data_IF_418342059509
#
_entry.id   IF_418342059509
#
_cell.length_a   1.000
_cell.length_b   1.000
_cell.length_c   1.000
_cell.angle_alpha   90.00
_cell.angle_beta   90.00
_cell.angle_gamma   90.00
#
_symmetry.space_group_name_H-M   'P 1'
#
loop_
_entity.id
_entity.type
_entity.pdbx_description
1 polymer ?
#
# COMPACT_ATOMS: atom_id res chain seq x y z
N UNK A 1 -34.65 67.49 18.94
CA UNK A 1 -34.24 66.70 18.88
C UNK A 1 -33.40 65.29 17.88
N UNK A 2 -31.72 65.70 17.38
CA UNK A 2 -31.44 64.11 18.57
C UNK A 2 -30.79 63.22 17.21
N UNK A 3 -30.04 63.45 16.86
CA UNK A 3 -29.24 62.12 15.99
C UNK A 3 -29.43 61.01 16.05
N UNK A 4 -29.30 60.21 14.78
CA UNK A 4 -28.77 59.24 14.60
C UNK A 4 -27.76 58.75 14.19
N UNK A 5 -26.47 57.92 15.16
CA UNK A 5 -25.41 57.84 14.80
C UNK A 5 -24.73 56.33 14.14
N UNK A 6 -23.97 56.72 12.49
CA UNK A 6 -23.38 55.67 12.02
C UNK A 6 -22.22 55.09 12.96
N UNK A 7 -22.52 53.62 12.98
CA UNK A 7 -21.29 52.67 13.45
C UNK A 7 -21.15 51.47 12.43
N UNK A 8 -19.91 51.48 11.85
CA UNK A 8 -19.17 50.91 11.11
C UNK A 8 -19.04 48.81 11.86
N UNK A 9 -19.47 48.16 11.40
CA UNK A 9 -18.52 46.95 11.58
C UNK A 9 -18.90 45.80 10.55
N UNK A 10 -18.60 45.27 9.75
CA UNK A 10 -17.72 44.11 9.66
C UNK A 10 -18.26 42.66 9.28
N UNK A 11 -17.66 41.98 8.20
CA UNK A 11 -17.63 40.44 7.99
C UNK A 11 -18.82 39.72 8.39
N UNK A 12 -19.24 38.78 7.17
CA UNK A 12 -20.06 37.35 7.50
C UNK A 12 -19.76 37.16 6.29
N UNK A 13 -18.77 36.17 5.81
CA UNK A 13 -18.42 35.51 4.70
C UNK A 13 -19.32 34.90 4.40
N UNK A 14 -19.55 34.09 2.86
CA UNK A 14 -20.84 33.44 2.22
C UNK A 14 -19.70 32.30 2.47
N UNK A 15 -19.87 31.32 3.41
CA UNK A 15 -20.05 29.93 3.39
C UNK A 15 -21.15 29.66 2.64
N UNK A 16 -21.28 28.78 1.42
CA UNK A 16 -21.85 27.65 1.31
C UNK A 16 -21.37 27.03 -0.57
N UNK A 17 -20.24 26.05 -0.13
CA UNK A 17 -20.86 24.79 -0.90
C UNK A 17 -19.22 23.95 -0.46
N UNK A 18 -19.03 23.54 0.75
CA UNK A 18 -18.30 22.49 1.66
C UNK A 18 -19.53 21.35 0.17
N UNK A 19 -19.07 21.21 -0.40
CA UNK A 19 -19.24 19.25 -0.93
C UNK A 19 -18.70 18.74 0.38
N UNK A 20 -19.66 18.14 1.35
CA UNK A 20 -19.29 17.24 2.44
C UNK A 20 -18.76 16.33 1.47
N UNK A 21 -17.41 15.95 1.77
CA UNK A 21 -17.07 14.75 1.56
C UNK A 21 -17.22 13.80 2.45
N UNK A 22 -18.53 12.92 2.50
CA UNK A 22 -18.48 11.99 2.66
C UNK A 22 -17.50 11.11 3.13
N UNK A 23 -16.97 10.23 3.82
CA UNK A 23 -15.81 9.32 3.66
C UNK A 23 -15.57 8.60 2.97
N UNK A 24 -13.91 9.49 2.73
CA UNK A 24 -13.41 9.28 1.01
C UNK A 24 -13.07 7.68 0.92
N UNK A 25 -13.77 7.15 0.14
CA UNK A 25 -13.78 5.66 0.13
C UNK A 25 -11.99 4.92 -0.16
N UNK A 26 -11.33 6.22 0.08
CA UNK A 26 -9.74 6.21 -0.17
C UNK A 26 -9.17 5.60 1.26
N UNK A 27 -9.92 5.81 2.08
CA UNK A 27 -9.27 5.89 3.61
C UNK A 27 -9.90 4.61 4.45
N UNK A 28 -11.35 4.37 3.92
CA UNK A 28 -12.12 3.02 4.51
C UNK A 28 -10.91 1.48 4.25
N UNK A 29 -10.48 1.41 3.13
CA UNK A 29 -9.88 0.33 2.59
C UNK A 29 -8.50 0.40 3.23
N UNK A 30 -7.53 1.01 3.58
CA UNK A 30 -6.74 1.33 3.43
C UNK A 30 -6.23 1.02 4.78
N UNK A 31 -7.03 1.09 5.85
CA UNK A 31 -7.22 0.77 7.25
C UNK A 31 -7.35 -0.69 7.65
N UNK A 32 -7.50 -1.78 6.49
CA UNK A 32 -7.58 -2.83 6.80
C UNK A 32 -6.65 -3.40 6.73
N UNK A 33 -5.21 -3.32 5.72
CA UNK A 33 -4.59 -3.79 5.20
C UNK A 33 -3.39 -2.41 5.72
N UNK A 34 -3.05 -2.04 6.86
CA UNK A 34 -1.95 -1.37 7.57
C UNK A 34 -1.58 -2.29 8.38
N UNK A 35 -0.08 -1.70 8.15
CA UNK A 35 1.00 -2.89 8.97
C UNK A 35 0.46 -2.67 10.68
N UNK A 36 0.22 -3.69 11.12
CA UNK A 36 0.67 -3.56 12.90
C UNK A 36 2.02 -2.49 13.00
N UNK A 37 1.95 -2.51 14.62
CA UNK A 37 2.73 -1.71 14.84
C UNK A 37 4.38 -2.31 15.09
N UNK A 38 3.70 -3.43 15.26
CA UNK A 38 5.33 -4.25 15.69
C UNK A 38 5.58 -4.48 14.20
N UNK A 39 5.04 -4.93 13.00
CA UNK A 39 5.67 -5.15 11.96
C UNK A 39 6.32 -4.40 11.38
N UNK A 40 6.00 -2.33 11.76
CA UNK A 40 6.53 -1.58 11.25
C UNK A 40 7.74 -1.13 11.97
N UNK A 41 7.85 -1.66 13.27
CA UNK A 41 8.78 -1.62 14.47
C UNK A 41 10.42 -2.90 13.70
N UNK A 42 9.44 -3.55 13.36
CA UNK A 42 10.38 -5.34 12.75
C UNK A 42 11.33 -4.38 11.49
N UNK A 43 10.42 -3.50 10.68
CA UNK A 43 11.20 -3.54 9.71
C UNK A 43 11.97 -2.15 9.96
N UNK A 44 11.30 -1.25 10.21
CA UNK A 44 12.60 0.14 10.54
C UNK A 44 13.61 -0.52 11.46
N UNK A 45 13.59 -0.57 12.05
CA UNK A 45 14.56 -1.00 13.21
C UNK A 45 16.01 -2.03 12.32
N UNK A 46 15.53 -2.88 11.62
CA UNK A 46 16.70 -3.66 10.66
C UNK A 46 17.75 -2.58 9.89
N UNK A 47 18.55 -2.87 9.71
CA UNK A 47 19.92 -2.09 9.05
C UNK A 47 19.57 -2.00 7.97
N UNK A 48 18.61 -3.34 6.67
CA UNK A 48 18.56 -3.10 5.19
C UNK A 48 17.64 -1.95 5.71
N UNK A 49 16.63 -1.43 5.94
CA UNK A 49 16.04 -0.67 5.96
C UNK A 49 16.56 1.26 6.19
N UNK A 50 17.43 0.76 7.24
CA UNK A 50 18.34 2.16 7.14
C UNK A 50 19.48 2.23 5.60
N UNK A 51 19.84 1.32 5.38
CA UNK A 51 20.83 1.21 4.03
C UNK A 51 19.30 1.80 3.33
N UNK A 52 18.79 0.72 2.62
CA UNK A 52 18.04 1.36 1.63
C UNK A 52 17.48 2.76 1.92
N UNK A 53 17.21 3.08 3.10
CA UNK A 53 16.17 4.52 2.93
C UNK A 53 17.61 5.81 2.64
N UNK A 54 18.96 5.00 3.01
CA UNK A 54 20.03 6.10 2.72
C UNK A 54 20.31 5.93 1.01
N UNK A 55 20.63 4.90 0.85
CA UNK A 55 21.04 4.98 -0.81
C UNK A 55 19.70 4.72 -1.68
N UNK A 56 18.78 4.73 -1.95
CA UNK A 56 17.98 4.85 -2.93
C UNK A 56 16.83 6.09 -2.62
N UNK A 57 16.76 7.05 -3.95
CA UNK A 57 16.29 7.94 -4.17
C UNK A 57 15.54 8.05 -5.24
N UNK A 58 14.39 8.56 -5.55
CA UNK A 58 13.21 8.75 -6.25
C UNK A 58 13.09 7.15 -7.25
N UNK A 59 12.01 7.24 -7.76
CA UNK A 59 11.26 5.79 -8.51
C UNK A 59 12.16 5.16 -9.66
N UNK A 60 12.96 5.40 -10.07
CA UNK A 60 13.68 4.77 -11.04
C UNK A 60 15.06 3.66 -10.33
N UNK A 61 15.39 4.22 -8.92
CA UNK A 61 16.64 3.61 -8.08
C UNK A 61 15.61 2.74 -7.43
N UNK A 62 14.36 2.63 -6.85
CA UNK A 62 13.47 2.29 -6.15
C UNK A 62 13.19 1.38 -7.18
N UNK A 63 12.66 1.49 -8.48
CA UNK A 63 12.57 0.07 -9.45
C UNK A 63 13.38 -0.33 -9.68
N UNK A 64 14.65 -0.30 -9.98
CA UNK A 64 15.63 -1.03 -10.22
C UNK A 64 15.56 -1.97 -9.45
N UNK A 65 16.02 -1.58 -8.06
CA UNK A 65 16.12 -2.33 -6.30
C UNK A 65 15.20 -3.66 -6.72
N UNK A 66 13.88 -3.15 -6.76
CA UNK A 66 12.80 -3.61 -6.54
C UNK A 66 12.75 -4.94 -7.69
N UNK A 67 13.03 -4.70 -9.01
CA UNK A 67 13.05 -5.60 -9.99
C UNK A 67 14.14 -6.59 -9.49
N UNK A 68 15.29 -5.95 -9.70
CA UNK A 68 16.09 -7.37 -9.12
C UNK A 68 16.78 -8.05 -7.89
N UNK A 69 15.42 -8.05 -7.11
CA UNK A 69 14.94 -8.94 -5.50
C UNK A 69 13.86 -9.68 -5.91
N UNK A 70 13.66 -10.67 -4.79
CA UNK A 70 12.66 -11.44 -4.93
C UNK A 70 12.10 -12.20 -6.30
N UNK A 71 12.95 -12.80 -6.61
CA UNK A 71 12.76 -13.88 -7.45
C UNK A 71 12.34 -14.86 -7.12
N UNK A 72 12.72 -15.31 -6.30
CA UNK A 72 12.31 -16.62 -5.62
C UNK A 72 12.96 -16.30 -3.62
N UNK A 73 11.91 -17.21 -2.87
CA UNK A 73 12.38 -17.43 -1.59
C UNK A 73 12.64 -18.06 -0.73
N UNK A 74 13.55 -18.65 0.04
CA UNK A 74 14.27 -19.49 0.61
C UNK A 74 12.95 -20.80 1.09
N UNK A 75 12.72 -22.04 1.36
CA UNK A 75 12.36 -23.04 1.27
C UNK A 75 12.40 -23.13 3.53
N UNK A 76 11.42 -22.99 3.63
CA UNK A 76 11.10 -23.42 5.47
C UNK A 76 10.29 -22.40 6.21
N UNK A 77 9.82 -23.28 6.44
CA UNK A 77 8.63 -22.70 7.98
C UNK A 77 9.38 -21.87 9.38
N UNK A 78 10.68 -21.88 9.11
CA UNK A 78 11.84 -21.23 9.92
C UNK A 78 12.65 -20.73 10.12
N UNK A 79 12.69 -20.38 8.44
CA UNK A 79 14.22 -19.36 8.14
C UNK A 79 13.95 -17.97 8.90
N UNK A 80 13.80 -17.37 9.30
CA UNK A 80 14.00 -16.27 10.56
C UNK A 80 14.76 -15.47 9.39
N UNK A 81 15.48 -15.64 8.57
CA UNK A 81 16.49 -14.82 7.98
C UNK A 81 16.15 -14.58 6.54
N UNK A 82 15.60 -15.19 5.66
CA UNK A 82 15.61 -14.94 4.36
C UNK A 82 15.67 -13.68 3.79
N UNK A 83 17.14 -13.17 3.77
CA UNK A 83 17.25 -12.00 3.35
C UNK A 83 16.90 -10.94 2.07
N UNK A 84 16.17 -12.10 1.02
CA UNK A 84 15.20 -11.69 -0.10
C UNK A 84 13.70 -11.36 0.79
N UNK A 85 13.60 -12.01 1.67
CA UNK A 85 11.76 -11.67 1.94
C UNK A 85 12.25 -10.08 3.39
N UNK A 86 13.04 -9.64 3.87
CA UNK A 86 13.56 -8.62 4.62
C UNK A 86 13.77 -7.38 3.86
N UNK A 87 14.81 -7.92 2.67
CA UNK A 87 14.84 -6.76 1.08
C UNK A 87 13.58 -6.07 0.94
N UNK A 88 12.80 -7.23 0.48
CA UNK A 88 11.16 -6.68 -0.23
C UNK A 88 10.63 -6.46 0.84
N UNK A 89 10.48 -6.67 2.05
CA UNK A 89 9.65 -6.11 3.18
C UNK A 89 10.26 -4.48 2.91
N UNK A 90 11.38 -4.38 3.00
CA UNK A 90 12.08 -2.73 3.27
C UNK A 90 12.03 -2.15 2.26
N UNK A 91 11.83 -2.27 1.04
CA UNK A 91 11.71 -1.63 -0.15
C UNK A 91 10.33 -1.55 -0.51
N UNK A 92 9.64 -2.27 -0.43
CA UNK A 92 7.73 -2.39 -0.12
C UNK A 92 7.40 -1.12 0.59
N UNK A 93 8.20 -1.31 1.93
CA UNK A 93 7.43 -0.50 2.92
C UNK A 93 7.56 0.49 2.50
N UNK A 94 9.27 1.50 2.21
CA UNK A 94 9.72 2.30 1.54
C UNK A 94 9.07 3.07 0.87
N UNK A 95 8.87 2.36 -0.66
CA UNK A 95 8.01 2.94 -1.71
C UNK A 95 6.60 2.85 -1.68
N UNK A 96 6.18 2.12 -0.15
CA UNK A 96 4.69 2.05 0.22
C UNK A 96 4.26 3.30 1.16
N UNK A 97 5.00 4.57 1.44
CA UNK A 97 5.16 5.38 2.31
C UNK A 97 4.51 6.52 1.36
N UNK A 98 3.48 7.65 2.04
CA UNK A 98 2.75 8.70 1.35
C UNK A 98 3.59 9.74 0.36
N UNK A 99 4.39 9.81 1.08
CA UNK A 99 5.43 10.76 0.47
C UNK A 99 5.84 9.91 -0.58
N UNK A 100 6.18 8.69 -0.78
CA UNK A 100 6.62 8.49 -2.32
C UNK A 100 5.81 8.39 -3.37
N UNK A 101 4.56 7.45 -2.71
CA UNK A 101 3.84 7.43 -3.43
C UNK A 101 2.72 8.57 -4.16
N UNK A 102 2.81 9.59 -3.47
CA UNK A 102 2.48 10.70 -4.00
C UNK A 102 3.01 12.09 -4.56
N UNK A 103 4.07 11.41 -5.00
CA UNK A 103 5.65 12.28 -5.46
C UNK A 103 5.43 11.51 -6.78
N UNK A 104 4.94 10.52 -7.36
CA UNK A 104 5.01 9.23 -8.89
C UNK A 104 3.75 10.32 -9.36
N UNK A 105 4.37 10.05 -10.64
CA UNK A 105 3.10 10.29 -12.12
C UNK A 105 1.94 8.83 -11.99
N UNK A 106 1.39 9.35 -12.62
CA UNK A 106 -0.16 8.02 -12.26
C UNK A 106 1.03 7.25 -13.28
N UNK A 107 0.75 7.15 -14.53
CA UNK A 107 2.00 6.37 -15.21
C UNK A 107 3.04 5.13 -14.33
N UNK A 108 4.14 5.66 -13.52
CA UNK A 108 5.20 5.52 -12.57
C UNK A 108 4.40 4.66 -11.35
N UNK A 109 2.97 5.05 -11.04
CA UNK A 109 1.83 4.16 -10.12
C UNK A 109 1.80 2.67 -10.49
N UNK A 110 1.01 3.07 -11.81
CA UNK A 110 0.55 1.84 -12.34
C UNK A 110 1.57 1.00 -12.94
N UNK A 111 2.47 1.25 -13.14
CA UNK A 111 4.11 0.39 -13.62
C UNK A 111 4.29 0.04 -11.99
N UNK A 112 4.40 0.70 -11.23
CA UNK A 112 5.26 -0.27 -9.68
C UNK A 112 3.96 -0.96 -9.19
N UNK A 113 2.40 -0.59 -9.20
CA UNK A 113 1.43 -1.55 -9.08
C UNK A 113 1.47 -2.88 -10.11
N UNK A 114 2.08 -2.90 -11.29
CA UNK A 114 2.43 -4.24 -12.23
C UNK A 114 3.89 -5.09 -11.44
N UNK A 115 4.74 -4.16 -11.17
CA UNK A 115 6.28 -4.67 -10.40
C UNK A 115 5.30 -5.43 -9.23
N UNK A 116 4.90 -4.90 -8.44
CA UNK A 116 3.84 -5.21 -7.16
C UNK A 116 3.68 -6.61 -7.20
N UNK A 117 2.24 -6.68 -8.34
CA UNK A 117 2.11 -7.82 -8.06
C UNK A 117 2.21 -9.06 -8.78
N UNK A 118 3.61 -8.86 -9.66
CA UNK A 118 4.44 -10.33 -9.84
C UNK A 118 5.51 -10.14 -8.62
N UNK A 119 5.99 -9.27 -8.09
CA UNK A 119 6.35 -9.54 -6.96
C UNK A 119 5.42 -10.36 -5.64
N UNK A 120 4.23 -10.13 -5.99
CA UNK A 120 3.64 -10.60 -4.77
C UNK A 120 3.19 -12.17 -5.45
N UNK A 121 3.05 -12.20 -6.17
CA UNK A 121 2.88 -14.00 -7.08
C UNK A 121 3.94 -15.11 -6.33
N UNK A 122 4.70 -14.25 -6.93
CA UNK A 122 6.23 -14.95 -6.14
C UNK A 122 6.06 -15.74 -4.75
N UNK A 123 5.65 -14.74 -3.81
CA UNK A 123 5.70 -14.91 -3.12
C UNK A 123 4.62 -16.31 -2.53
N UNK A 124 4.01 -16.76 -3.36
CA UNK A 124 3.21 -17.58 -2.98
C UNK A 124 3.30 -18.72 -4.12
N UNK A 125 4.22 -18.52 -4.99
CA UNK A 125 4.68 -19.94 -5.69
C UNK A 125 5.70 -20.79 -5.23
N UNK A 126 5.93 -20.91 -3.86
CA UNK A 126 7.07 -22.14 -2.83
C UNK A 126 5.73 -22.28 -1.67
N UNK A 127 5.38 -23.35 -1.85
CA UNK A 127 4.54 -23.74 -0.56
C UNK A 127 5.31 -23.71 0.56
N UNK A 128 6.39 -24.22 0.49
CA UNK A 128 7.46 -24.23 1.50
C UNK A 128 8.25 -22.87 2.30
N UNK A 129 8.18 -21.61 1.47
CA UNK A 129 8.18 -20.35 1.84
C UNK A 129 7.25 -19.62 2.65
N UNK A 130 7.86 -18.78 3.72
CA UNK A 130 6.61 -18.30 4.58
C UNK A 130 7.53 -16.99 4.92
N UNK A 131 7.13 -16.21 3.56
CA UNK A 131 7.99 -14.86 3.69
C UNK A 131 7.40 -13.45 4.06
N UNK A 132 6.34 -13.77 5.19
CA UNK A 132 5.33 -13.26 6.27
C UNK A 132 5.13 -11.64 6.24
N UNK A 133 6.47 -11.17 6.34
CA UNK A 133 6.22 -9.28 6.43
C UNK A 133 6.22 -9.25 4.86
N UNK A 134 7.32 -9.73 4.01
CA UNK A 134 7.10 -9.44 2.98
C UNK A 134 5.52 -9.22 1.98
N UNK A 135 4.97 -10.54 2.54
CA UNK A 135 3.61 -10.47 1.96
C UNK A 135 2.49 -9.64 2.36
N UNK A 136 2.71 -9.34 3.41
CA UNK A 136 2.10 -7.80 4.38
C UNK A 136 2.64 -6.43 3.73
N UNK A 137 3.67 -6.29 3.43
CA UNK A 137 3.97 -4.50 2.84
C UNK A 137 3.62 -5.03 1.18
N UNK A 138 4.02 -6.06 0.95
CA UNK A 138 3.51 -6.45 -0.81
C UNK A 138 1.92 -6.21 -1.04
N UNK A 139 1.25 -6.71 -0.45
CA UNK A 139 -0.18 -6.07 -0.37
C UNK A 139 -0.95 -4.67 -0.12
N UNK A 140 0.24 -4.47 1.04
CA UNK A 140 -0.09 -2.91 1.34
C UNK A 140 0.23 -2.07 0.77
N UNK A 141 1.18 -2.26 -0.50
CA UNK A 141 2.06 -1.29 -1.47
C UNK A 141 0.78 -1.52 -1.85
N UNK A 142 -0.07 -2.46 -2.73
CA UNK A 142 -0.62 -3.14 -3.94
C UNK A 142 -1.99 -2.68 -3.28
N UNK A 143 -2.62 -2.21 -2.12
CA UNK A 143 -3.95 -1.64 -1.82
C UNK A 143 -3.55 0.01 -1.67
N UNK A 144 -2.44 0.47 -1.43
CA UNK A 144 -2.31 1.99 -1.47
C UNK A 144 -2.09 2.33 -2.68
N UNK A 145 -1.90 1.66 -3.28
CA UNK A 145 -1.81 2.09 -4.81
C UNK A 145 -2.89 2.02 -5.87
N UNK A 146 -3.68 0.57 -5.85
CA UNK A 146 -5.38 0.98 -5.85
C UNK A 146 -6.16 1.88 -5.63
N UNK A 147 -5.76 2.32 -4.32
CA UNK A 147 -6.51 3.58 -3.56
C UNK A 147 -5.72 4.91 -4.15
N UNK A 148 -5.13 5.17 -3.88
CA UNK A 148 -4.16 6.30 -5.04
C UNK A 148 -5.00 6.42 -6.73
N UNK A 149 -4.94 5.64 -7.35
CA UNK A 149 -5.41 5.12 -8.88
C UNK A 149 -7.17 5.08 -8.71
N UNK A 150 -7.43 5.34 -7.70
CA UNK A 150 -9.22 5.23 -7.65
C UNK A 150 -9.99 4.58 -7.95
N UNK A 151 -9.42 3.16 -7.81
CA UNK A 151 -9.54 1.67 -8.43
C UNK A 151 -10.80 1.01 -7.24
N UNK A 152 -11.97 1.71 -7.38
CA UNK A 152 -13.08 1.52 -6.06
C UNK A 152 -13.44 0.29 -6.44
N UNK A 153 -13.85 -0.27 -7.33
CA UNK A 153 -14.81 -1.50 -7.81
C UNK A 153 -13.64 -2.65 -7.47
N UNK A 154 -12.53 -2.61 -7.55
CA UNK A 154 -11.35 -3.40 -7.05
C UNK A 154 -11.42 -3.54 -5.74
N UNK A 155 -11.48 -2.16 -5.65
CA UNK A 155 -11.21 -2.25 -3.78
C UNK A 155 -12.52 -2.85 -3.01
N UNK A 156 -13.66 -2.48 -3.28
CA UNK A 156 -14.95 -3.12 -2.86
C UNK A 156 -15.11 -4.62 -3.10
N UNK A 157 -14.87 -4.81 -3.93
CA UNK A 157 -14.62 -6.61 -4.18
C UNK A 157 -13.45 -6.75 -3.40
N UNK A 158 -12.79 -6.82 -3.43
CA UNK A 158 -11.92 -7.24 -2.14
C UNK A 158 -12.17 -6.92 -0.68
N UNK A 159 -12.83 -5.71 0.01
CA UNK A 159 -13.08 -6.07 1.04
C UNK A 159 -14.82 -6.53 1.48
N UNK A 160 -15.20 -6.81 0.10
CA UNK A 160 -16.55 -7.53 0.18
C UNK A 160 -16.52 -9.34 0.68
N UNK A 161 -15.13 -9.90 -0.12
CA UNK A 161 -14.43 -11.13 -0.23
C UNK A 161 -14.14 -10.76 1.41
N UNK A 162 -13.17 -10.19 2.04
CA UNK A 162 -12.33 -9.80 3.68
C UNK A 162 -14.06 -10.01 4.60
N UNK A 163 -14.71 -9.30 4.07
CA UNK A 163 -16.52 -9.55 5.06
C UNK A 163 -17.13 -10.82 5.31
N UNK A 164 -16.87 -11.47 4.09
CA UNK A 164 -17.59 -12.60 4.61
C UNK A 164 -16.63 -14.45 4.57
N UNK A 165 -15.54 -14.22 4.27
CA UNK A 165 -14.10 -15.09 4.17
C UNK A 165 -13.93 -14.99 5.79
N UNK A 166 -13.58 -16.21 6.45
CA UNK A 166 -12.37 -16.34 7.75
C UNK A 166 -11.42 -16.47 7.33
N UNK A 167 -10.31 -16.05 7.62
CA UNK A 167 -8.88 -16.13 7.53
C UNK A 167 -8.18 -16.76 8.83
N UNK A 168 -7.84 -18.21 8.65
CA UNK A 168 -7.64 -19.10 9.80
C UNK A 168 -6.18 -18.52 9.98
N UNK A 169 -5.38 -18.29 8.84
CA UNK A 169 -3.84 -17.65 9.52
C UNK A 169 -3.53 -16.37 8.94
N UNK A 170 -4.80 -15.11 8.92
CA UNK A 170 -4.55 -14.10 8.72
C UNK A 170 -4.49 -13.94 7.14
N UNK A 171 -5.33 -13.06 6.75
CA UNK A 171 -5.02 -12.35 4.94
C UNK A 171 -4.02 -12.51 3.98
N UNK A 172 -2.66 -12.15 4.37
CA UNK A 172 -2.03 -12.19 3.89
C UNK A 172 -1.12 -13.31 3.15
N UNK A 173 -1.38 -14.25 4.00
CA UNK A 173 -1.30 -15.65 3.60
C UNK A 173 -2.19 -16.85 3.06
N UNK A 174 -3.94 -16.30 2.66
CA UNK A 174 -4.67 -16.81 2.08
C UNK A 174 -4.02 -16.78 0.61
N UNK A 175 -4.52 -17.98 -0.07
CA UNK A 175 -4.56 -18.47 -1.23
C UNK A 175 -5.31 -17.79 -2.23
N UNK A 176 -6.67 -17.75 -1.65
CA UNK A 176 -8.44 -17.43 -2.53
C UNK A 176 -8.03 -16.15 -2.53
N UNK A 177 -8.17 -15.36 -1.46
CA UNK A 177 -7.58 -13.44 -1.05
C UNK A 177 -6.35 -13.28 -1.99
N UNK A 178 -5.23 -14.07 -2.07
CA UNK A 178 -4.24 -13.75 -3.02
C UNK A 178 -4.37 -13.86 -4.36
N UNK A 179 -5.09 -14.79 -4.74
CA UNK A 179 -5.65 -14.75 -6.77
C UNK A 179 -6.71 -14.18 -6.78
N UNK A 180 -7.36 -14.18 -5.77
CA UNK A 180 -8.21 -12.82 -6.26
C UNK A 180 -7.98 -11.71 -6.17
N UNK A 181 -6.86 -10.96 -5.63
CA UNK A 181 -6.30 -9.50 -5.93
C UNK A 181 -5.18 -10.05 -7.05
N UNK A 182 -5.06 -10.84 -6.94
CA UNK A 182 -4.14 -10.96 -8.66
C UNK A 182 -4.91 -10.66 -9.94
N UNK A 183 -6.29 -11.64 -9.47
CA UNK A 183 -7.23 -11.68 -11.05
C UNK A 183 -7.78 -10.18 -11.04
N UNK A 184 -8.00 -9.39 -10.04
CA UNK A 184 -8.86 -8.64 -10.71
C UNK A 184 -7.76 -7.56 -10.78
N UNK A 185 -6.84 -7.15 -10.12
CA UNK A 185 -5.74 -6.42 -10.34
C UNK A 185 -4.83 -6.17 -11.46
N UNK A 186 -4.80 -7.60 -12.04
CA UNK A 186 -3.82 -7.61 -13.43
C UNK A 186 -4.57 -7.03 -14.93
N UNK A 187 -5.49 -6.69 -15.04
CA UNK A 187 -6.72 -5.85 -15.64
C UNK A 187 -5.72 -4.23 -15.96
N UNK A 188 -5.11 -4.03 -14.79
CA UNK A 188 -4.25 -2.82 -14.79
C UNK A 188 -3.12 -2.43 -15.53
N UNK A 189 -2.34 -3.77 -15.97
CA UNK A 189 -1.20 -4.14 -16.20
C UNK A 189 -1.05 -4.84 -17.35
N UNK A 190 -1.88 -4.65 -18.36
CA UNK A 190 -2.25 -4.65 -19.71
C UNK A 190 -1.63 -3.16 -20.55
N UNK A 191 -0.79 -3.53 -21.43
CA UNK A 191 0.01 -2.50 -22.01
C UNK A 191 -1.17 -2.26 -23.25
#
# INVERSE_FOLDING_TARGET
MKRIILILSVFIGMMACQQEDGPKISDKYQGMFKLSKETEEVITSSDEYKSLKKSLSGFAQYKEYYAAHGKAYQKGYSSTVDKEADRMACVEYLMGQTEFLSGLASGQRKELLCLSLDKQKIKFEDKDSAPFIARQTGLQLIIRLLSIEQEDAILKALSDYCSTHEFQYGIYNDEAFHDLLVSLSSKNCKK
#
